data_IF_331505212040
#
_entry.id   IF_331505212040
#
_cell.length_a   1.000
_cell.length_b   1.000
_cell.length_c   1.000
_cell.angle_alpha   90.00
_cell.angle_beta   90.00
_cell.angle_gamma   90.00
#
_symmetry.space_group_name_H-M   'P 1'
#
loop_
_entity.id
_entity.type
_entity.pdbx_description
1 polymer ?
#
# COMPACT_ATOMS: atom_id res chain seq x y z
N UNK A 1 6.96 18.36 14.01
CA UNK A 1 8.52 19.40 13.15
C UNK A 1 7.93 19.76 11.50
N UNK A 2 7.30 18.54 10.87
CA UNK A 2 7.39 18.56 9.49
C UNK A 2 6.27 19.59 9.20
N UNK A 3 5.11 19.85 9.72
CA UNK A 3 4.28 20.74 9.18
C UNK A 3 4.44 22.02 9.19
N UNK A 4 6.20 22.48 10.17
CA UNK A 4 6.79 23.75 10.24
C UNK A 4 7.65 23.94 9.12
N UNK A 5 8.40 22.93 9.15
CA UNK A 5 9.30 22.74 7.64
C UNK A 5 8.63 22.87 6.19
N UNK A 6 7.40 23.26 6.01
CA UNK A 6 6.69 23.34 5.29
C UNK A 6 6.02 24.79 5.17
N UNK A 7 6.65 25.66 5.36
CA UNK A 7 6.20 27.00 5.57
C UNK A 7 6.42 28.06 4.31
N UNK A 8 6.81 27.41 3.09
CA UNK A 8 6.80 28.27 2.09
C UNK A 8 8.26 28.81 1.69
N UNK A 9 8.24 29.33 0.33
CA UNK A 9 9.21 29.31 -0.42
C UNK A 9 9.49 30.58 -0.81
N UNK A 10 10.81 31.39 -0.76
CA UNK A 10 10.73 33.14 -1.17
C UNK A 10 11.71 32.92 -2.62
N UNK A 11 11.25 33.23 -3.51
CA UNK A 11 11.90 33.64 -4.68
C UNK A 11 12.59 34.85 -4.85
N UNK A 12 13.92 35.53 -4.58
CA UNK A 12 14.26 36.98 -5.14
C UNK A 12 14.16 37.19 -6.81
N UNK A 13 13.54 38.02 -7.08
CA UNK A 13 13.32 37.86 -8.81
C UNK A 13 14.14 38.37 -9.55
N UNK A 14 14.36 37.59 -10.55
CA UNK A 14 14.75 38.17 -11.87
C UNK A 14 15.22 39.50 -12.36
N UNK A 15 13.98 40.04 -12.04
CA UNK A 15 14.24 41.64 -12.59
C UNK A 15 14.03 42.10 -11.07
N UNK A 16 14.54 43.54 -11.46
CA UNK A 16 15.04 44.17 -10.01
C UNK A 16 14.18 44.69 -9.39
N UNK A 17 12.31 44.37 -9.74
CA UNK A 17 11.53 45.34 -9.15
C UNK A 17 10.02 43.83 -8.53
N UNK A 18 10.31 42.59 -8.54
CA UNK A 18 9.53 41.78 -7.91
C UNK A 18 10.23 40.71 -7.17
N UNK A 19 9.33 41.05 -5.82
CA UNK A 19 9.32 39.43 -4.86
C UNK A 19 8.51 38.68 -4.80
N UNK A 20 8.45 37.40 -5.05
CA UNK A 20 7.48 36.22 -4.66
C UNK A 20 7.57 35.69 -3.51
N UNK A 21 6.87 35.67 -2.93
CA UNK A 21 6.32 34.87 -1.61
C UNK A 21 5.41 33.47 -1.93
N UNK A 22 6.03 32.45 -1.93
CA UNK A 22 4.89 31.14 -1.77
C UNK A 22 4.66 30.77 -0.62
N UNK A 23 3.12 30.88 0.00
CA UNK A 23 2.84 29.83 1.13
C UNK A 23 1.60 29.05 0.85
N UNK A 24 1.73 28.07 1.64
CA UNK A 24 0.82 26.62 1.99
C UNK A 24 -0.22 27.18 2.43
N UNK A 25 -1.20 26.69 1.65
CA UNK A 25 -2.69 26.97 1.80
C UNK A 25 -3.36 25.84 2.07
N UNK A 26 -4.65 25.53 2.67
CA UNK A 26 -5.00 24.53 2.85
C UNK A 26 -6.12 24.27 1.57
N UNK A 27 -6.77 22.98 1.08
CA UNK A 27 -7.79 22.80 0.49
C UNK A 27 -9.08 22.99 0.52
N UNK A 28 -9.43 22.87 1.80
CA UNK A 28 -11.05 23.01 2.43
C UNK A 28 -11.22 21.44 2.99
N UNK A 29 -11.90 20.94 2.74
CA UNK A 29 -12.61 19.74 3.70
C UNK A 29 -11.82 18.15 2.82
N UNK A 30 -11.50 17.11 3.47
CA UNK A 30 -11.14 16.13 2.89
C UNK A 30 -11.51 15.30 3.30
N UNK A 31 -12.53 14.47 2.23
CA UNK A 31 -12.61 12.95 2.66
C UNK A 31 -11.43 12.08 2.43
N UNK A 32 -11.67 11.34 4.12
CA UNK A 32 -10.46 10.34 4.22
C UNK A 32 -11.26 9.15 4.51
N UNK A 33 -10.94 7.80 3.44
CA UNK A 33 -11.70 6.60 3.55
C UNK A 33 -10.08 5.67 3.49
N UNK A 34 -10.76 4.57 5.05
CA UNK A 34 -9.54 3.65 5.37
C UNK A 34 -9.89 2.59 5.24
N UNK A 35 -9.10 1.69 4.77
CA UNK A 35 -9.75 0.25 4.93
C UNK A 35 -9.93 -0.55 6.10
N UNK A 36 -10.02 -1.92 5.80
CA UNK A 36 -10.32 -2.75 7.25
C UNK A 36 -8.83 -2.82 7.68
N UNK A 37 -7.75 -3.26 6.92
CA UNK A 37 -6.41 -4.28 7.61
C UNK A 37 -5.98 -3.07 8.56
N UNK A 38 -5.57 -1.48 8.01
CA UNK A 38 -5.16 -0.76 9.51
C UNK A 38 -6.16 0.17 9.82
N UNK A 39 -6.84 -0.36 10.26
CA UNK A 39 -7.94 1.22 10.55
C UNK A 39 -7.73 2.32 11.30
N UNK A 40 -6.80 1.83 12.31
CA UNK A 40 -6.27 3.16 12.80
C UNK A 40 -5.51 3.76 12.15
N UNK A 41 -3.90 2.86 11.62
CA UNK A 41 -3.25 3.77 11.53
C UNK A 41 -3.32 4.24 9.86
N UNK A 42 -4.01 3.90 9.34
CA UNK A 42 -3.96 4.17 8.23
C UNK A 42 -5.92 5.47 7.61
N UNK A 43 -6.00 5.63 8.98
CA UNK A 43 -6.86 6.73 9.43
C UNK A 43 -6.13 7.71 9.86
N UNK A 44 -5.26 7.90 10.92
CA UNK A 44 -4.39 8.64 11.01
C UNK A 44 -3.37 9.34 10.05
N UNK A 45 -2.88 8.66 9.48
CA UNK A 45 -2.42 8.89 8.10
C UNK A 45 -2.80 9.77 7.27
N UNK A 46 -3.71 9.62 7.30
CA UNK A 46 -4.99 11.02 5.99
C UNK A 46 -5.67 11.76 7.11
N UNK A 47 -6.00 11.82 8.37
CA UNK A 47 -6.65 13.22 9.39
C UNK A 47 -5.41 13.57 9.74
N UNK A 48 -4.41 13.23 10.21
CA UNK A 48 -3.32 14.00 11.10
C UNK A 48 -2.41 15.24 9.62
N UNK A 49 -1.96 15.05 8.63
CA UNK A 49 -1.31 15.52 7.71
C UNK A 49 -2.46 16.68 7.34
N UNK A 50 -4.08 16.19 6.85
CA UNK A 50 -4.95 17.03 6.37
C UNK A 50 -5.34 18.30 8.19
N UNK A 51 -5.23 17.81 9.11
CA UNK A 51 -5.47 18.69 10.22
C UNK A 51 -4.07 19.69 10.42
N UNK A 52 -3.04 18.89 10.34
CA UNK A 52 -2.09 19.88 10.18
C UNK A 52 -1.56 21.49 8.80
N UNK A 53 -2.40 20.43 8.08
CA UNK A 53 -2.59 21.74 6.35
C UNK A 53 -3.54 22.42 6.76
N UNK A 54 -4.32 22.65 7.91
CA UNK A 54 -5.27 23.62 8.23
C UNK A 54 -6.67 22.91 7.52
N UNK A 55 -6.88 21.67 6.96
CA UNK A 55 -8.19 21.27 6.58
C UNK A 55 -9.16 20.78 7.59
N UNK A 56 -10.18 20.79 7.00
CA UNK A 56 -11.41 19.98 8.07
C UNK A 56 -11.27 18.59 7.35
N UNK A 57 -12.12 17.52 8.06
CA UNK A 57 -12.11 16.17 7.46
C UNK A 57 -13.20 15.68 8.03
N UNK A 58 -13.72 15.15 6.67
CA UNK A 58 -14.78 13.62 6.79
C UNK A 58 -14.64 12.57 6.59
N UNK A 59 -14.32 11.66 7.38
CA UNK A 59 -13.96 10.46 7.69
C UNK A 59 -14.58 9.21 7.33
N UNK A 60 -14.82 8.62 6.82
CA UNK A 60 -15.50 7.04 6.62
C UNK A 60 -14.31 6.10 6.36
N UNK A 61 -14.87 5.30 8.21
CA UNK A 61 -14.17 3.96 8.57
C UNK A 61 -14.67 3.06 7.67
N UNK A 62 -14.16 1.66 7.61
CA UNK A 62 -14.23 0.71 6.95
C UNK A 62 -15.36 0.26 8.03
N UNK A 63 -16.08 -0.17 7.37
CA UNK A 63 -17.53 -1.20 7.55
C UNK A 63 -17.16 -2.12 8.88
N UNK A 64 -16.02 -3.05 8.19
CA UNK A 64 -15.62 -3.76 9.26
C UNK A 64 -14.42 -2.97 9.64
N UNK A 65 -14.56 -2.90 11.43
CA UNK A 65 -13.26 -1.96 11.64
C UNK A 65 -13.77 -0.74 11.94
N UNK A 66 -14.93 0.05 11.91
CA UNK A 66 -15.25 1.35 12.37
C UNK A 66 -14.90 2.04 13.44
N UNK A 67 -15.28 0.45 14.41
CA UNK A 67 -15.34 0.98 16.33
C UNK A 67 -13.34 1.87 16.73
N UNK A 68 -12.54 1.26 15.92
CA UNK A 68 -11.37 1.16 16.21
C UNK A 68 -11.38 2.75 15.75
N UNK A 69 -11.64 2.86 14.42
CA UNK A 69 -11.54 4.30 14.08
C UNK A 69 -12.29 5.59 14.62
N UNK A 70 -13.42 5.31 15.14
CA UNK A 70 -14.47 6.15 15.56
C UNK A 70 -13.56 6.18 16.80
N UNK A 71 -13.26 5.71 17.50
CA UNK A 71 -12.64 6.05 18.93
C UNK A 71 -11.10 6.55 18.43
N UNK A 72 -10.85 6.73 17.66
CA UNK A 72 -9.57 7.30 16.99
C UNK A 72 -10.48 8.70 17.29
N UNK A 73 -11.56 9.18 16.01
CA UNK A 73 -12.10 10.35 17.03
C UNK A 73 -12.42 11.06 18.08
N UNK A 74 -12.89 9.96 18.67
CA UNK A 74 -13.35 10.58 20.10
C UNK A 74 -11.98 11.02 20.94
N UNK A 75 -10.73 10.16 20.63
CA UNK A 75 -9.58 10.77 21.28
C UNK A 75 -9.26 12.18 21.23
N UNK A 76 -9.19 12.24 19.87
CA UNK A 76 -8.29 13.42 19.02
C UNK A 76 -9.99 14.54 19.87
N UNK A 77 -10.94 14.78 19.44
CA UNK A 77 -12.09 15.32 20.04
C UNK A 77 -11.68 15.61 22.19
N UNK A 78 -11.67 14.24 22.47
CA UNK A 78 -10.90 14.45 23.85
C UNK A 78 -9.55 15.68 24.07
N UNK A 79 -8.51 15.52 23.07
CA UNK A 79 -7.35 16.17 23.44
C UNK A 79 -7.89 17.22 23.05
N UNK A 80 -9.00 17.76 22.63
CA UNK A 80 -9.32 19.53 22.43
C UNK A 80 -9.45 19.77 20.94
N UNK A 81 -9.60 19.14 19.80
CA UNK A 81 -9.36 19.38 18.78
C UNK A 81 -11.29 19.87 18.61
N UNK A 82 -11.33 21.05 18.01
CA UNK A 82 -12.81 21.74 17.87
C UNK A 82 -14.18 21.11 17.10
N UNK A 83 -14.94 21.32 17.80
CA UNK A 83 -15.92 20.71 17.04
C UNK A 83 -16.17 20.65 15.72
N UNK A 84 -16.83 20.30 14.62
CA UNK A 84 -16.49 20.47 13.32
C UNK A 84 -15.51 20.06 12.16
N UNK A 85 -14.26 20.36 13.11
CA UNK A 85 -12.82 19.90 12.18
C UNK A 85 -12.47 18.68 12.12
N UNK A 86 -12.94 17.53 12.82
CA UNK A 86 -13.10 16.20 12.35
C UNK A 86 -14.82 15.18 12.47
N UNK A 87 -15.49 15.44 11.49
CA UNK A 87 -16.66 14.37 11.42
C UNK A 87 -16.35 12.98 10.54
N UNK A 88 -17.33 12.20 11.07
CA UNK A 88 -17.32 10.57 10.68
C UNK A 88 -18.50 10.18 10.14
N UNK A 89 -18.65 9.52 9.17
CA UNK A 89 -19.81 9.18 8.32
C UNK A 89 -19.85 8.01 8.48
N UNK A 90 -20.66 6.91 9.10
CA UNK A 90 -20.57 5.28 8.74
C UNK A 90 -21.66 4.86 7.57
N UNK A 91 -21.07 3.51 6.81
CA UNK A 91 -21.83 2.75 5.58
C UNK A 91 -21.24 2.32 5.00
N UNK A 92 -22.23 1.49 4.07
CA UNK A 92 -21.51 0.79 3.07
C UNK A 92 -20.71 1.49 1.68
N UNK A 93 -20.08 0.86 1.34
CA UNK A 93 -19.32 1.89 0.47
C UNK A 93 -20.33 2.02 -0.99
N UNK A 94 -20.97 0.93 -1.30
CA UNK A 94 -22.57 0.66 -1.70
C UNK A 94 -23.47 1.97 -1.52
N UNK A 95 -23.31 2.07 -0.52
CA UNK A 95 -24.96 2.78 -0.20
C UNK A 95 -24.56 4.69 0.00
N UNK A 96 -23.17 4.55 0.17
CA UNK A 96 -23.05 6.10 0.08
C UNK A 96 -22.02 6.76 -0.22
N UNK A 97 -21.00 5.66 -1.04
CA UNK A 97 -19.40 6.03 -1.53
C UNK A 97 -19.74 7.19 -2.89
N UNK A 98 -20.35 7.20 -3.70
CA UNK A 98 -20.54 7.79 -5.02
C UNK A 98 -20.90 9.18 -4.40
N UNK A 99 -22.02 9.25 -3.72
CA UNK A 99 -22.91 10.56 -2.50
C UNK A 99 -21.51 11.33 -2.15
N UNK A 100 -20.99 10.52 -0.81
CA UNK A 100 -19.88 11.03 -0.71
C UNK A 100 -18.71 11.88 -1.63
N UNK A 101 -18.08 10.91 -2.33
CA UNK A 101 -17.19 11.40 -3.75
C UNK A 101 -17.29 12.41 -4.48
N UNK A 102 -18.98 12.57 -4.58
CA UNK A 102 -19.30 13.79 -5.44
C UNK A 102 -19.62 15.00 -5.12
N UNK A 103 -20.02 14.82 -3.63
CA UNK A 103 -20.66 15.86 -2.83
C UNK A 103 -19.25 17.42 -2.85
N UNK A 104 -20.33 18.03 -3.33
CA UNK A 104 -19.26 19.48 -3.76
C UNK A 104 -18.69 20.02 -2.84
N UNK A 105 -19.11 19.83 -1.63
CA UNK A 105 -18.37 20.34 -0.12
C UNK A 105 -17.16 19.60 -0.43
N UNK A 106 -16.55 18.56 -1.03
CA UNK A 106 -15.24 17.68 -0.64
C UNK A 106 -14.28 18.63 -1.65
N UNK A 107 -13.20 18.64 -0.91
CA UNK A 107 -11.93 19.77 -1.71
C UNK A 107 -10.98 18.41 -2.00
N UNK A 108 -10.72 17.88 -1.51
CA UNK A 108 -9.44 16.20 -1.65
C UNK A 108 -10.05 15.22 -0.76
N UNK A 109 -9.67 13.82 -2.04
CA UNK A 109 -10.20 12.96 -1.61
C UNK A 109 -8.80 11.57 -1.00
N UNK A 110 -8.62 11.41 0.11
CA UNK A 110 -7.44 10.61 0.32
C UNK A 110 -8.21 9.28 0.37
N UNK A 111 -7.92 8.29 -0.74
CA UNK A 111 -8.49 7.14 -0.26
C UNK A 111 -7.42 5.68 -0.41
N UNK A 112 -7.84 4.73 0.67
CA UNK A 112 -7.11 3.22 0.79
C UNK A 112 -7.78 2.54 0.51
N UNK A 113 -7.53 1.56 -0.26
CA UNK A 113 -8.79 0.23 -0.73
C UNK A 113 -8.63 -0.52 -1.73
N UNK A 114 -9.68 -1.40 -2.30
CA UNK A 114 -8.88 -2.15 -3.47
C UNK A 114 -8.70 -1.24 -4.79
N UNK A 115 -8.42 -1.41 -5.88
CA UNK A 115 -7.95 -0.93 -7.01
C UNK A 115 -9.13 -0.53 -7.78
N UNK A 116 -9.98 -1.53 -7.89
CA UNK A 116 -11.71 -1.41 -8.21
C UNK A 116 -12.36 -0.46 -7.72
N UNK A 117 -12.58 -0.03 -6.70
CA UNK A 117 -13.19 1.13 -6.26
C UNK A 117 -12.04 2.08 -6.53
N UNK A 118 -10.64 2.63 -6.33
CA UNK A 118 -9.64 2.91 -6.51
C UNK A 118 -10.22 3.96 -8.08
N UNK A 119 -10.60 2.75 -8.86
CA UNK A 119 -10.68 3.26 -10.02
C UNK A 119 -12.11 4.03 -10.53
N UNK A 120 -13.16 3.05 -9.72
CA UNK A 120 -14.45 4.12 -9.65
C UNK A 120 -14.35 4.80 -9.17
N UNK A 121 -13.71 5.53 -7.88
CA UNK A 121 -13.86 6.98 -7.15
C UNK A 121 -12.89 7.63 -8.14
N UNK A 122 -12.27 7.43 -8.96
CA UNK A 122 -11.15 8.19 -10.05
C UNK A 122 -11.95 8.54 -10.77
N UNK A 123 -13.21 7.64 -11.72
CA UNK A 123 -14.08 8.06 -12.39
C UNK A 123 -14.62 9.18 -12.23
N UNK A 124 -15.25 9.30 -10.77
CA UNK A 124 -16.07 10.37 -10.22
C UNK A 124 -15.75 11.31 -9.55
N UNK A 125 -14.49 11.80 -9.64
CA UNK A 125 -13.88 12.37 -9.04
C UNK A 125 -14.07 13.85 -9.75
N UNK A 126 -14.04 13.81 -10.96
CA UNK A 126 -13.85 15.25 -11.68
C UNK A 126 -12.81 16.52 -11.64
N UNK A 127 -12.51 17.51 -10.78
CA UNK A 127 -11.83 18.43 -10.75
C UNK A 127 -11.55 17.72 -9.27
N UNK A 128 -11.63 17.11 -8.57
CA UNK A 128 -11.33 16.92 -6.73
C UNK A 128 -10.16 16.31 -7.30
N UNK A 129 -8.94 17.08 -6.77
CA UNK A 129 -7.47 16.14 -6.73
C UNK A 129 -7.69 14.83 -5.75
N UNK A 130 -7.16 13.94 -6.09
CA UNK A 130 -6.86 12.65 -5.67
C UNK A 130 -5.35 12.25 -4.90
N UNK A 131 -5.80 11.38 -4.15
CA UNK A 131 -4.60 10.68 -3.14
C UNK A 131 -5.08 9.23 -3.15
N UNK A 132 -4.51 8.25 -4.12
CA UNK A 132 -5.17 7.03 -4.09
C UNK A 132 -3.76 5.87 -3.69
N UNK A 133 -4.13 5.03 -2.50
CA UNK A 133 -3.46 4.08 -2.13
C UNK A 133 -3.85 2.49 -2.35
N UNK A 134 -3.87 2.20 -3.52
CA UNK A 134 -4.43 0.89 -3.86
C UNK A 134 -3.46 -0.78 -3.73
N UNK A 135 -4.13 -1.61 -4.29
CA UNK A 135 -3.84 -3.28 -4.30
C UNK A 135 -2.17 -3.06 -4.99
N UNK A 136 -1.45 -4.16 -4.56
CA UNK A 136 -0.33 -4.32 -5.24
C UNK A 136 -0.13 -6.12 -5.14
N UNK A 137 0.60 -6.36 -6.48
CA UNK A 137 1.21 -7.73 -6.97
C UNK A 137 2.51 -7.96 -6.23
N UNK A 138 3.13 -7.54 -5.02
CA UNK A 138 4.49 -7.31 -5.06
C UNK A 138 5.57 -8.57 -5.13
N UNK A 139 6.30 -8.13 -4.87
CA UNK A 139 7.47 -9.32 -5.81
C UNK A 139 8.53 -9.74 -5.35
N UNK A 140 9.06 -10.47 -4.69
CA UNK A 140 10.39 -10.62 -4.35
C UNK A 140 11.16 -11.35 -5.50
N UNK A 141 12.52 -10.93 -5.44
CA UNK A 141 13.38 -11.23 -7.22
C UNK A 141 14.54 -11.89 -6.05
N UNK A 142 15.28 -12.98 -6.06
CA UNK A 142 15.86 -14.09 -5.41
C UNK A 142 17.23 -14.16 -6.59
N UNK A 143 18.11 -14.02 -6.22
CA UNK A 143 19.34 -14.16 -7.10
C UNK A 143 20.27 -15.26 -6.43
N UNK A 144 21.24 -16.03 -7.67
CA UNK A 144 21.41 -17.17 -7.02
C UNK A 144 22.89 -16.53 -6.09
N UNK A 145 23.35 -15.34 -5.72
CA UNK A 145 24.14 -15.22 -4.90
C UNK A 145 23.53 -14.86 -3.54
N UNK A 146 22.14 -14.79 -3.17
CA UNK A 146 21.17 -14.70 -2.22
C UNK A 146 21.91 -15.41 -0.80
N UNK A 147 21.64 -14.53 0.13
CA UNK A 147 21.33 -15.28 1.38
C UNK A 147 20.35 -15.82 1.76
N UNK A 148 19.87 -17.09 1.19
CA UNK A 148 18.99 -17.97 0.90
C UNK A 148 18.00 -17.95 2.53
N UNK A 149 19.08 -17.92 3.61
CA UNK A 149 17.84 -18.44 4.83
C UNK A 149 17.74 -16.81 5.51
N UNK A 150 18.52 -15.63 5.15
CA UNK A 150 17.60 -14.57 5.61
C UNK A 150 16.39 -14.01 4.43
N UNK A 151 16.95 -14.25 3.14
CA UNK A 151 15.35 -14.34 2.09
C UNK A 151 14.28 -15.23 2.44
N UNK A 152 14.66 -16.12 2.93
CA UNK A 152 13.25 -17.12 3.22
C UNK A 152 12.57 -16.49 4.48
N UNK A 153 13.56 -16.04 5.47
CA UNK A 153 12.60 -15.34 6.74
C UNK A 153 11.93 -14.11 6.33
N UNK A 154 12.87 -13.57 5.72
CA UNK A 154 12.26 -11.68 5.17
C UNK A 154 10.87 -11.94 4.11
N UNK A 155 10.91 -12.90 3.34
CA UNK A 155 10.10 -13.05 2.24
C UNK A 155 8.46 -13.97 3.06
N UNK A 156 8.90 -14.73 4.25
CA UNK A 156 7.51 -15.75 4.49
C UNK A 156 6.92 -14.64 5.54
N UNK A 157 7.63 -13.75 6.39
CA UNK A 157 7.19 -12.76 7.19
C UNK A 157 6.33 -11.63 6.21
N UNK A 158 6.75 -11.33 5.28
CA UNK A 158 6.43 -10.09 4.12
C UNK A 158 4.97 -10.67 3.28
N UNK A 159 5.25 -12.49 3.41
CA UNK A 159 4.03 -12.54 2.57
C UNK A 159 2.45 -13.32 3.62
N UNK A 160 2.94 -13.90 4.78
CA UNK A 160 1.86 -14.36 5.51
C UNK A 160 1.69 -13.33 7.10
N UNK A 161 2.28 -12.47 7.05
CA UNK A 161 2.16 -11.63 8.23
C UNK A 161 0.48 -10.52 8.21
N UNK A 162 -0.20 -10.99 8.88
CA UNK A 162 -1.84 -10.27 8.93
C UNK A 162 -2.17 -10.98 8.08
N UNK A 163 -2.31 -12.42 8.11
CA UNK A 163 -2.88 -13.51 7.16
C UNK A 163 -2.56 -13.14 5.36
N UNK A 164 -1.77 -12.33 5.28
CA UNK A 164 -1.45 -12.01 3.56
C UNK A 164 -2.21 -10.69 3.54
N UNK A 165 -3.45 -9.90 4.14
CA UNK A 165 -4.06 -9.13 4.43
C UNK A 165 -3.48 -7.55 3.78
N UNK A 166 -2.32 -7.28 3.52
CA UNK A 166 -1.75 -5.97 3.11
C UNK A 166 -1.43 -5.84 1.67
N UNK A 167 -2.08 -4.40 1.50
CA UNK A 167 -1.59 -4.17 -0.21
C UNK A 167 0.35 -4.37 -0.63
N UNK A 168 0.90 -4.25 0.68
CA UNK A 168 2.56 -4.27 0.56
C UNK A 168 3.21 -6.09 0.89
N UNK A 169 2.10 -7.09 1.13
CA UNK A 169 2.37 -8.25 1.17
C UNK A 169 3.44 -8.59 0.04
N UNK A 170 4.25 -9.72 0.34
CA UNK A 170 4.96 -10.03 -0.99
C UNK A 170 3.87 -11.11 -1.49
N UNK A 171 3.62 -10.93 -2.81
CA UNK A 171 2.84 -11.63 -3.07
C UNK A 171 2.88 -12.54 -4.22
N UNK A 172 4.16 -12.38 -4.54
CA UNK A 172 4.93 -13.78 -5.66
C UNK A 172 6.57 -13.54 -5.60
N UNK A 173 7.26 -14.42 -5.87
CA UNK A 173 8.71 -14.84 -5.68
C UNK A 173 9.25 -15.54 -7.21
N UNK A 174 10.05 -14.24 -7.97
CA UNK A 174 10.86 -14.85 -8.47
C UNK A 174 11.91 -15.07 -8.38
N UNK A 175 12.58 -16.39 -8.53
CA UNK A 175 13.71 -17.50 -8.16
C UNK A 175 14.56 -17.93 -9.37
N UNK A 176 16.24 -17.71 -9.20
CA UNK A 176 16.52 -18.26 -10.49
C UNK A 176 16.63 -19.60 -10.21
N UNK A 177 16.32 -20.50 -11.37
CA UNK A 177 16.63 -21.94 -11.36
C UNK A 177 17.87 -22.63 -10.61
N UNK A 178 18.80 -22.18 -10.61
CA UNK A 178 20.21 -22.04 -9.47
C UNK A 178 19.06 -22.39 -8.16
N UNK A 179 18.68 -21.77 -7.63
CA UNK A 179 18.34 -21.40 -5.73
C UNK A 179 16.66 -22.20 -5.22
N UNK A 180 15.19 -22.00 -6.62
CA UNK A 180 14.62 -22.41 -6.74
C UNK A 180 14.11 -23.17 -5.80
N UNK A 181 14.89 -24.43 -5.89
CA UNK A 181 14.88 -25.73 -4.62
C UNK A 181 15.06 -25.56 -3.50
N UNK A 182 16.32 -24.87 -3.30
CA UNK A 182 16.86 -24.27 -2.01
C UNK A 182 15.63 -23.64 -1.38
N UNK A 183 15.43 -22.36 -1.88
CA UNK A 183 14.38 -21.49 -1.39
C UNK A 183 13.47 -22.04 -1.33
N UNK A 184 12.94 -22.62 -1.70
CA UNK A 184 11.03 -23.40 -1.86
C UNK A 184 11.63 -24.08 -0.36
N UNK A 185 12.56 -25.34 0.02
CA UNK A 185 12.61 -26.19 0.76
C UNK A 185 12.50 -24.96 2.34
N UNK A 186 13.43 -23.34 2.47
CA UNK A 186 13.80 -23.11 3.52
C UNK A 186 12.05 -22.34 3.64
N UNK A 187 11.30 -22.02 2.76
CA UNK A 187 10.51 -21.24 3.21
C UNK A 187 8.90 -22.30 3.11
N UNK A 188 9.29 -23.38 2.86
CA UNK A 188 7.90 -24.53 3.44
C UNK A 188 8.80 -24.65 4.94
N UNK A 189 10.06 -24.83 5.61
CA UNK A 189 10.13 -25.34 6.91
C UNK A 189 9.58 -24.09 7.48
N UNK A 190 9.69 -22.64 6.90
CA UNK A 190 8.97 -21.47 7.62
C UNK A 190 7.72 -21.68 7.80
N UNK A 191 6.72 -21.61 6.82
CA UNK A 191 5.30 -22.04 6.79
C UNK A 191 4.72 -22.79 7.58
N UNK A 192 5.24 -23.71 7.72
CA UNK A 192 4.81 -25.30 8.41
C UNK A 192 5.11 -24.98 10.08
N UNK A 193 5.62 -23.97 10.63
CA UNK A 193 6.20 -23.40 11.76
C UNK A 193 5.30 -22.72 12.37
N UNK A 194 3.77 -21.99 11.64
CA UNK A 194 3.49 -20.71 11.48
C UNK A 194 2.04 -21.40 12.50
N UNK A 195 1.48 -20.56 13.21
CA UNK A 195 0.91 -21.18 14.38
C UNK A 195 -0.61 -20.16 13.79
N UNK A 196 -1.27 -21.22 13.29
CA UNK A 196 -2.92 -20.92 12.42
C UNK A 196 -3.50 -21.27 13.84
N UNK A 197 -4.80 -19.99 13.65
CA UNK A 197 -5.60 -20.02 14.92
C UNK A 197 -6.77 -18.39 15.22
N UNK A 198 -6.76 -18.54 16.18
CA UNK A 198 -7.60 -17.69 16.97
C UNK A 198 -6.08 -16.37 17.12
N UNK A 199 -6.88 -15.23 17.14
CA UNK A 199 -5.59 -14.05 16.72
C UNK A 199 -5.37 -14.29 18.48
N UNK A 200 -6.60 -14.26 19.81
CA UNK A 200 -6.43 -14.21 20.99
C UNK A 200 -5.60 -15.03 21.87
N UNK A 201 -4.95 -15.78 21.06
CA UNK A 201 -3.86 -17.34 21.45
C UNK A 201 -2.79 -16.62 20.70
N UNK A 202 -1.91 -15.88 20.14
CA UNK A 202 -1.24 -15.11 19.84
C UNK A 202 -0.86 -15.61 18.20
N UNK A 203 -1.76 -16.41 17.34
CA UNK A 203 -1.94 -16.93 16.15
C UNK A 203 -1.04 -16.20 15.33
N UNK A 204 -0.26 -16.11 14.43
CA UNK A 204 0.01 -15.88 13.39
C UNK A 204 -0.72 -15.45 11.76
N UNK A 205 -1.31 -16.28 11.83
CA UNK A 205 -2.46 -16.87 10.76
C UNK A 205 -3.81 -16.87 11.43
N UNK A 206 -4.38 -15.86 11.16
CA UNK A 206 -6.15 -15.50 11.67
C UNK A 206 -7.52 -15.61 10.71
N UNK A 207 -8.12 -15.55 10.64
CA UNK A 207 -8.73 -15.60 10.06
C UNK A 207 -9.04 -14.03 9.15
N UNK A 208 -9.15 -14.47 7.70
CA UNK A 208 -9.74 -13.25 6.81
C UNK A 208 -10.86 -12.74 7.05
N UNK A 209 -11.06 -11.31 6.41
CA UNK A 209 -12.35 -10.90 7.18
C UNK A 209 -13.52 -10.92 6.73
N UNK A 210 -13.57 -11.57 5.73
CA UNK A 210 -15.01 -12.58 5.97
C UNK A 210 -14.60 -14.04 4.64
N UNK A 211 -15.88 -14.64 4.49
CA UNK A 211 -15.97 -16.17 3.78
C UNK A 211 -15.25 -15.73 2.76
N UNK A 212 -16.13 -14.98 1.97
CA UNK A 212 -15.93 -14.54 0.36
C UNK A 212 -14.46 -14.36 0.03
N UNK A 213 -13.68 -13.47 1.04
CA UNK A 213 -12.00 -13.56 0.60
C UNK A 213 -11.61 -14.79 1.17
N UNK A 214 -12.08 -15.62 1.61
CA UNK A 214 -11.74 -17.53 1.75
C UNK A 214 -11.62 -17.69 0.79
N UNK A 215 -13.12 -17.43 0.41
CA UNK A 215 -13.62 -18.70 -1.17
C UNK A 215 -12.51 -18.24 -2.58
N UNK A 216 -12.60 -16.34 -2.54
CA UNK A 216 -11.78 -16.03 -3.86
C UNK A 216 -10.17 -16.85 -3.49
N UNK A 217 -9.32 -16.77 -2.45
CA UNK A 217 -8.35 -17.58 -1.89
C UNK A 217 -8.41 -18.78 -2.69
N UNK A 218 -9.02 -19.51 -1.79
CA UNK A 218 -8.88 -21.12 -2.42
C UNK A 218 -9.44 -21.37 -3.89
N UNK A 219 -9.79 -20.25 -4.41
CA UNK A 219 -10.23 -20.17 -6.36
C UNK A 219 -9.20 -20.13 -6.92
N UNK A 220 -8.16 -19.16 -6.56
CA UNK A 220 -6.86 -19.26 -6.99
C UNK A 220 -6.20 -20.06 -6.67
N UNK A 221 -6.19 -20.70 -5.23
CA UNK A 221 -5.27 -21.93 -5.32
C UNK A 221 -5.65 -23.23 -6.42
N UNK A 222 -6.97 -23.59 -6.60
CA UNK A 222 -6.99 -24.27 -6.96
C UNK A 222 -7.15 -24.45 -8.46
N UNK A 223 -7.22 -23.11 -9.12
CA UNK A 223 -7.05 -22.94 -10.79
C UNK A 223 -5.41 -23.52 -10.94
N UNK A 224 -4.50 -22.21 -9.75
CA UNK A 224 -3.37 -22.95 -9.92
C UNK A 224 -2.62 -24.50 -10.00
N UNK A 225 -3.27 -24.77 -8.95
CA UNK A 225 -3.33 -26.67 -8.76
C UNK A 225 -3.69 -27.63 -10.45
N UNK A 226 -4.69 -26.57 -11.11
CA UNK A 226 -5.06 -27.29 -11.84
C UNK A 226 -4.38 -27.58 -13.50
N UNK A 227 -3.86 -26.14 -13.54
CA UNK A 227 -2.74 -25.57 -14.35
C UNK A 227 -1.46 -26.19 -14.32
N UNK A 228 -1.29 -26.90 -13.09
CA UNK A 228 -0.07 -27.83 -12.75
C UNK A 228 1.10 -27.11 -11.81
N UNK A 229 0.38 -26.25 -11.17
CA UNK A 229 1.20 -25.58 -10.11
C UNK A 229 1.77 -26.60 -8.69
N UNK A 230 2.75 -26.88 -8.24
CA UNK A 230 3.00 -27.74 -7.38
C UNK A 230 2.92 -27.51 -5.80
N UNK A 231 1.52 -27.96 -5.14
CA UNK A 231 1.56 -27.51 -3.91
C UNK A 231 2.67 -27.80 -3.05
N UNK A 232 3.18 -27.21 -2.47
CA UNK A 232 4.09 -27.16 -0.86
C UNK A 232 3.78 -27.38 0.02
N UNK A 233 2.76 -26.80 0.56
CA UNK A 233 2.10 -27.00 1.75
C UNK A 233 1.19 -25.92 1.58
N UNK A 234 0.26 -26.41 2.55
CA UNK A 234 -1.09 -25.92 3.07
C UNK A 234 -2.50 -26.12 2.33
N UNK A 235 -3.24 -25.27 1.38
CA UNK A 235 -4.51 -25.39 0.94
C UNK A 235 -5.57 -26.24 1.65
N UNK A 236 -5.76 -25.44 2.85
CA UNK A 236 -6.91 -25.79 3.74
C UNK A 236 -7.21 -24.55 4.30
N UNK A 237 -8.90 -24.83 4.54
CA UNK A 237 -9.68 -23.27 5.13
C UNK A 237 -10.69 -24.22 5.61
N UNK A 238 -10.91 -23.04 6.96
CA UNK A 238 -11.97 -23.63 8.13
C UNK A 238 -12.67 -22.36 8.17
N UNK A 239 -13.82 -22.00 7.62
CA UNK A 239 -14.70 -21.34 7.44
C UNK A 239 -13.88 -20.03 6.17
N UNK A 240 -13.57 -18.55 7.38
CA UNK A 240 -12.72 -17.95 6.81
C UNK A 240 -11.38 -17.49 7.21
N UNK A 241 -11.00 -18.77 7.89
CA UNK A 241 -9.46 -18.73 8.51
C UNK A 241 -8.93 -19.63 6.91
N UNK A 242 -8.22 -19.58 6.21
CA UNK A 242 -7.13 -19.92 5.12
C UNK A 242 -5.81 -20.26 5.75
N UNK A 243 -5.42 -21.17 5.36
CA UNK A 243 -4.07 -21.85 5.94
C UNK A 243 -3.34 -21.17 4.66
N UNK A 244 -1.92 -21.04 5.65
CA UNK A 244 -0.97 -20.64 4.90
C UNK A 244 0.05 -21.68 3.59
N UNK A 245 -0.40 -20.73 2.70
CA UNK A 245 -0.35 -21.87 1.44
C UNK A 245 0.91 -21.52 0.16
N UNK A 246 1.94 -22.57 0.20
CA UNK A 246 3.00 -22.24 -0.46
C UNK A 246 2.44 -23.11 -2.09
N UNK A 247 2.87 -22.39 -2.97
CA UNK A 247 3.00 -22.48 -4.25
C UNK A 247 4.26 -22.63 -5.09
N UNK A 248 4.80 -23.93 -5.55
CA UNK A 248 5.85 -24.11 -6.60
C UNK A 248 5.24 -23.90 -7.86
N UNK A 249 6.18 -23.63 -8.63
CA UNK A 249 6.16 -24.09 -10.60
C UNK A 249 4.76 -23.17 -10.99
N UNK A 250 5.03 -22.03 -10.34
CA UNK A 250 3.34 -21.22 -10.82
C UNK A 250 3.71 -20.74 -11.89
N UNK A 251 3.23 -20.50 -13.07
CA UNK A 251 3.67 -19.82 -14.50
C UNK A 251 3.29 -18.98 -14.52
N UNK A 252 3.35 -18.05 -15.53
CA UNK A 252 2.22 -16.59 -15.73
C UNK A 252 1.16 -17.15 -16.90
N UNK A 253 0.31 -17.94 -16.57
CA UNK A 253 -0.82 -18.54 -17.21
C UNK A 253 -1.64 -18.69 -16.11
N UNK A 254 -1.00 -18.74 -14.70
CA UNK A 254 -2.34 -18.70 -13.65
C UNK A 254 -2.34 -17.41 -13.25
N UNK A 255 -3.69 -17.79 -12.56
CA UNK A 255 -4.15 -16.20 -12.26
C UNK A 255 -3.45 -15.71 -11.00
N UNK A 256 -3.07 -16.72 -9.97
CA UNK A 256 -1.73 -16.61 -8.82
C UNK A 256 -0.85 -15.96 -8.68
N UNK A 257 -0.16 -15.83 -10.18
CA UNK A 257 0.73 -14.98 -10.59
C UNK A 257 0.28 -13.53 -10.65
N UNK A 258 -1.00 -13.31 -11.30
CA UNK A 258 -0.89 -11.91 -11.29
C UNK A 258 -2.35 -11.15 -10.47
N UNK A 259 -3.03 -11.90 -10.21
CA UNK A 259 -4.23 -11.43 -8.82
C UNK A 259 -3.76 -11.28 -8.07
N UNK A 260 -4.20 -9.89 -7.02
CA UNK A 260 -4.02 -9.81 -5.72
C UNK A 260 -4.76 -10.94 -4.79
N UNK A 261 -4.62 -11.94 -3.83
CA UNK A 261 -5.26 -12.81 -3.29
C UNK A 261 -5.36 -12.03 -2.32
N UNK A 262 -4.92 -11.11 -1.11
CA UNK A 262 -4.94 -10.34 -0.25
C UNK A 262 -5.52 -11.72 1.33
N UNK A 263 -4.64 -12.47 1.00
CA UNK A 263 -4.89 -14.08 1.87
C UNK A 263 -3.33 -14.32 1.65
N UNK A 264 -3.18 -15.41 2.85
CA UNK A 264 -1.90 -16.09 3.03
C UNK A 264 -1.14 -16.77 2.04
N UNK A 265 -1.59 -16.36 0.44
CA UNK A 265 -1.04 -17.77 -0.66
C UNK A 265 0.73 -16.88 -1.14
N UNK A 266 1.15 -17.92 -1.39
CA UNK A 266 2.77 -17.25 -1.95
C UNK A 266 3.25 -18.33 -3.01
N UNK A 267 2.73 -17.75 -4.20
CA UNK A 267 3.11 -18.45 -5.24
C UNK A 267 4.60 -18.32 -5.76
N UNK A 268 5.41 -19.02 -5.76
CA UNK A 268 6.90 -19.41 -6.19
C UNK A 268 7.03 -19.45 -7.89
N UNK A 269 7.80 -18.64 -8.81
CA UNK A 269 7.49 -18.61 -9.83
C UNK A 269 9.31 -18.50 -10.28
N UNK A 270 9.47 -19.73 -10.96
CA UNK A 270 10.88 -19.86 -11.63
C UNK A 270 11.52 -19.07 -12.65
N UNK A 271 12.70 -18.57 -12.74
CA UNK A 271 12.99 -17.91 -13.92
C UNK A 271 14.50 -18.16 -14.00
N UNK A 272 14.69 -18.17 -15.69
CA UNK A 272 15.93 -18.47 -15.79
C UNK A 272 17.12 -17.67 -15.74
N UNK A 273 16.56 -16.25 -15.73
CA UNK A 273 17.65 -14.96 -15.46
C UNK A 273 16.75 -13.63 -14.72
N UNK A 274 17.60 -12.66 -14.45
CA UNK A 274 17.53 -11.54 -13.82
C UNK A 274 16.79 -10.31 -14.63
N UNK A 275 16.64 -10.51 -16.12
CA UNK A 275 16.20 -10.09 -17.41
C UNK A 275 14.25 -10.64 -17.74
N UNK A 276 14.11 -11.86 -17.53
CA UNK A 276 12.79 -12.34 -17.16
C UNK A 276 12.35 -11.97 -15.92
N UNK A 277 12.97 -11.93 -14.56
CA UNK A 277 12.27 -11.73 -13.15
C UNK A 277 11.78 -10.31 -13.67
N UNK A 278 12.72 -9.08 -14.04
CA UNK A 278 12.17 -8.01 -14.01
C UNK A 278 10.75 -7.87 -14.86
N UNK A 279 11.22 -8.56 -16.35
CA UNK A 279 10.19 -8.38 -17.20
C UNK A 279 8.74 -8.92 -16.66
N UNK A 280 8.32 -10.01 -15.88
CA UNK A 280 7.19 -10.72 -15.56
C UNK A 280 6.82 -9.82 -14.21
N UNK A 281 7.87 -9.02 -13.35
CA UNK A 281 7.93 -8.51 -12.40
C UNK A 281 6.66 -7.22 -12.81
N UNK A 282 7.09 -6.12 -14.18
CA UNK A 282 6.66 -5.15 -14.49
C UNK A 282 5.35 -5.62 -15.60
N UNK A 283 5.38 -6.65 -16.05
CA UNK A 283 4.13 -6.71 -16.85
C UNK A 283 3.26 -7.00 -16.07
N UNK A 284 2.64 -6.71 -14.72
CA UNK A 284 2.00 -6.74 -13.39
C UNK A 284 1.16 -5.30 -13.83
N UNK A 285 -0.60 -5.61 -13.66
CA UNK A 285 -0.90 -3.95 -14.19
C UNK A 285 -0.33 -3.30 -12.43
N UNK A 286 -0.35 -3.77 -11.17
CA UNK A 286 0.18 -3.29 -10.10
C UNK A 286 1.46 -3.13 -9.84
N UNK A 287 1.77 -1.28 -9.56
CA UNK A 287 3.27 -1.28 -8.94
C UNK A 287 3.58 -0.85 -7.73
N UNK A 288 3.05 -1.40 -7.14
CA UNK A 288 3.55 -0.79 -5.40
C UNK A 288 4.23 -1.03 -5.08
N UNK A 289 5.37 -2.39 -4.56
CA UNK A 289 6.76 -2.54 -3.98
C UNK A 289 7.30 -3.63 -4.98
N UNK A 290 8.41 -3.55 -4.56
CA UNK A 290 9.23 -4.96 -4.85
C UNK A 290 10.45 -5.45 -4.21
N UNK A 291 10.73 -6.72 -4.04
CA UNK A 291 11.99 -6.78 -3.03
C UNK A 291 13.36 -7.01 -4.08
N UNK A 292 14.43 -7.10 -3.39
CA UNK A 292 15.51 -7.71 -4.26
C UNK A 292 16.67 -8.50 -3.44
N UNK A 293 16.76 -9.94 -3.74
CA UNK A 293 17.68 -10.23 -2.74
C UNK A 293 18.99 -10.75 -3.35
N UNK A 294 20.36 -9.86 -2.97
CA UNK A 294 21.29 -10.73 -3.49
C UNK A 294 22.32 -9.94 -2.60
N UNK A 295 23.65 -10.50 -2.71
CA UNK A 295 24.74 -9.42 -2.11
C UNK A 295 25.65 -8.45 -2.52
N UNK A 296 25.48 -8.83 -4.35
CA UNK A 296 25.85 -7.66 -5.46
C UNK A 296 24.95 -5.92 -4.88
N UNK A 297 25.42 -5.48 -4.09
CA UNK A 297 24.93 -3.81 -4.52
C UNK A 297 24.65 -3.38 -5.71
N UNK A 298 25.62 -3.73 -6.73
CA UNK A 298 25.43 -3.20 -8.16
C UNK A 298 24.40 -3.97 -8.61
N UNK A 299 24.47 -5.38 -8.21
CA UNK A 299 22.93 -5.64 -9.48
C UNK A 299 21.78 -5.30 -8.39
N UNK A 300 21.59 -4.97 -7.02
CA UNK A 300 20.80 -4.51 -6.35
C UNK A 300 20.32 -3.27 -7.18
N UNK A 301 21.09 -2.46 -7.49
CA UNK A 301 20.32 -0.73 -7.66
C UNK A 301 20.30 -1.49 -9.18
N UNK A 302 21.10 -1.88 -9.90
CA UNK A 302 20.56 -1.89 -11.58
C UNK A 302 19.24 -2.44 -11.83
N UNK A 303 18.70 -3.70 -10.82
CA UNK A 303 17.65 -4.37 -11.31
C UNK A 303 16.14 -3.59 -10.79
N UNK A 304 16.82 -2.23 -9.24
CA UNK A 304 15.97 -1.21 -8.67
C UNK A 304 15.46 -0.47 -9.36
N UNK A 305 16.27 0.27 -10.62
CA UNK A 305 16.09 0.86 -11.44
C UNK A 305 15.33 0.62 -12.49
N UNK A 306 15.24 -0.79 -13.00
CA UNK A 306 14.21 -1.18 -14.19
C UNK A 306 12.91 -1.63 -13.61
N UNK A 307 12.51 -1.78 -12.13
CA UNK A 307 11.63 -2.41 -11.75
C UNK A 307 10.36 -0.96 -11.90
N UNK A 308 9.16 -1.11 -12.30
CA UNK A 308 8.26 -0.35 -12.28
C UNK A 308 7.28 0.05 -11.37
N UNK A 309 8.41 0.39 -9.71
CA UNK A 309 6.95 0.35 -9.08
C UNK A 309 7.42 1.56 -8.14
N UNK A 310 6.38 1.99 -7.09
CA UNK A 310 6.72 3.01 -6.40
C UNK A 310 7.70 3.04 -5.30
N UNK A 311 8.15 1.81 -4.52
CA UNK A 311 9.39 1.41 -3.86
C UNK A 311 9.97 -0.20 -4.04
N UNK A 312 11.26 -0.08 -4.10
CA UNK A 312 12.31 -1.02 -3.71
C UNK A 312 13.05 -1.39 -2.70
N UNK A 313 12.71 -2.23 -2.06
CA UNK A 313 13.45 -2.59 -0.80
C UNK A 313 14.96 -3.70 -1.14
N UNK A 314 15.99 -3.60 -0.67
CA UNK A 314 17.09 -4.19 -1.15
C UNK A 314 17.43 -5.08 0.24
N UNK A 315 17.43 -6.20 0.11
CA UNK A 315 17.52 -7.42 1.26
C UNK A 315 16.49 -7.18 2.17
N UNK A 316 15.14 -7.19 1.77
CA UNK A 316 14.07 -6.83 3.19
C UNK A 316 13.00 -7.45 2.19
N UNK A 317 11.91 -7.68 3.28
CA UNK A 317 10.27 -7.35 2.31
C UNK A 317 9.81 -6.13 2.14
N UNK A 318 9.18 -6.32 1.60
CA UNK A 318 8.05 -5.39 0.94
C UNK A 318 7.26 -4.90 2.43
N UNK A 319 7.18 -3.86 2.72
CA UNK A 319 6.98 -2.75 3.34
C UNK A 319 6.84 -1.59 3.56
N UNK A 320 5.47 -1.19 4.61
CA UNK A 320 5.67 0.43 4.66
C UNK A 320 5.97 0.91 5.72
N UNK A 321 6.99 2.19 5.67
CA UNK A 321 7.70 2.55 7.16
C UNK A 321 8.90 2.72 6.35
N UNK A 322 9.72 3.80 7.17
CA UNK A 322 9.07 5.05 8.09
C UNK A 322 8.13 5.68 7.57
N UNK A 323 7.41 5.95 8.73
CA UNK A 323 6.12 7.02 7.91
C UNK A 323 6.49 8.32 7.40
N UNK A 324 7.83 8.43 7.66
CA UNK A 324 8.32 9.85 6.93
C UNK A 324 9.15 9.62 5.32
N UNK A 325 9.00 7.93 5.16
CA UNK A 325 9.26 8.00 3.34
C UNK A 325 8.54 8.12 2.94
N UNK A 326 8.69 8.32 1.16
CA UNK A 326 7.81 8.38 0.41
C UNK A 326 7.27 6.91 0.26
N UNK A 327 5.45 6.59 0.31
CA UNK A 327 5.02 6.00 -0.26
C UNK A 327 4.23 6.02 -1.31
N UNK A 328 4.47 5.29 -2.28
CA UNK A 328 3.60 5.59 -3.22
C UNK A 328 3.31 4.80 -4.46
N UNK A 329 2.31 3.64 -4.88
CA UNK A 329 1.34 3.24 -5.84
C UNK A 329 1.82 3.72 -7.33
N UNK A 330 2.41 3.03 -8.59
CA UNK A 330 2.30 3.33 -9.89
C UNK A 330 1.55 2.28 -10.54
N UNK A 331 1.16 2.52 -11.45
CA UNK A 331 -0.03 2.07 -12.32
C UNK A 331 -1.60 2.04 -12.04
N UNK A 332 -1.97 0.44 -11.63
CA UNK A 332 -2.74 0.61 -11.23
C UNK A 332 -3.44 0.80 -9.48
N UNK A 333 -1.61 0.44 -8.92
CA UNK A 333 -1.45 0.54 -7.34
C UNK A 333 -1.73 2.06 -6.93
N UNK A 334 -1.89 2.60 -7.38
CA UNK A 334 -1.90 4.69 -6.87
C UNK A 334 -2.14 5.55 -7.60
N UNK A 335 -1.80 6.93 -6.90
CA UNK A 335 -2.08 8.57 -7.44
C UNK A 335 -1.41 9.05 -6.27
N UNK A 336 -0.37 9.66 -6.66
CA UNK A 336 -0.05 10.54 -5.24
C UNK A 336 1.01 9.54 -4.63
N UNK A 337 1.49 10.35 -3.81
CA UNK A 337 2.89 10.18 -3.22
C UNK A 337 2.11 10.01 -1.65
N UNK A 338 2.19 9.22 -0.50
CA UNK A 338 2.01 9.06 0.94
C UNK A 338 3.40 9.35 1.68
N UNK A 339 3.64 9.61 2.86
CA UNK A 339 4.45 10.17 3.95
C UNK A 339 4.29 11.33 4.73
N UNK A 340 4.95 11.46 5.63
CA UNK A 340 4.18 12.53 6.32
C UNK A 340 4.35 14.16 5.84
N UNK A 341 5.55 14.20 5.16
CA UNK A 341 5.88 15.42 4.27
C UNK A 341 5.16 15.47 2.89
N UNK A 342 4.99 14.58 2.21
CA UNK A 342 4.47 14.29 1.05
C UNK A 342 2.63 14.46 0.89
N UNK A 343 2.37 13.84 2.36
CA UNK A 343 0.69 14.12 2.70
C UNK A 343 0.45 15.53 2.81
N UNK A 344 1.15 15.87 3.36
CA UNK A 344 0.76 17.69 4.01
C UNK A 344 0.78 18.13 2.61
N UNK A 345 1.85 17.83 2.05
CA UNK A 345 1.83 18.71 0.87
C UNK A 345 0.71 18.42 -0.32
N UNK A 346 0.46 17.30 -1.03
CA UNK A 346 -0.63 16.66 -1.24
C UNK A 346 -2.05 17.59 -0.71
N UNK A 347 -2.04 17.18 0.27
CA UNK A 347 -3.45 18.44 0.81
C UNK A 347 -3.47 19.41 1.27
N UNK A 348 -2.00 20.35 0.69
CA UNK A 348 -2.35 21.81 0.50
C UNK A 348 -1.93 22.42 -1.05
N UNK A 349 -1.62 23.33 -0.84
CA UNK A 349 -1.69 24.14 -2.20
C UNK A 349 -0.49 25.38 -2.21
N UNK A 350 -0.06 25.81 -2.65
CA UNK A 350 1.15 26.61 -3.21
C UNK A 350 0.38 28.04 -3.71
N UNK A 351 0.29 29.08 -2.72
CA UNK A 351 -0.18 30.53 -2.88
C UNK A 351 0.93 31.39 -3.17
N UNK A 352 1.03 31.82 -4.30
CA UNK A 352 2.22 32.97 -4.33
C UNK A 352 0.79 34.69 -4.23
N UNK A 353 2.17 35.38 -4.02
CA UNK A 353 2.03 36.10 -3.26
C UNK A 353 3.13 36.99 -3.93
N UNK A 354 3.12 37.94 -4.88
CA UNK A 354 3.96 38.53 -5.76
C UNK A 354 3.78 40.26 -5.57
N UNK A 355 5.03 40.96 -4.81
CA UNK A 355 5.17 42.59 -4.50
C UNK A 355 6.39 43.06 -5.76
N UNK A 356 5.68 43.97 -6.90
CA UNK A 356 5.91 44.87 -7.27
C UNK A 356 6.44 46.23 -6.60
N UNK A 357 7.76 46.38 -6.71
CA UNK A 357 8.27 47.70 -6.19
C UNK A 357 8.04 48.60 -6.77
N UNK A 358 7.38 49.78 -6.43
CA UNK A 358 7.51 50.85 -7.49
C UNK A 358 9.09 51.51 -7.68
N UNK A 359 8.87 52.91 -8.75
CA UNK A 359 10.47 53.23 -9.28
C UNK A 359 10.62 54.17 -8.20
N UNK A 360 9.95 54.63 -7.32
CA UNK A 360 9.89 55.83 -6.70
C UNK A 360 10.72 55.76 -4.76
N UNK A 361 11.25 54.50 -4.82
CA UNK A 361 11.47 53.58 -3.35
C UNK A 361 13.74 53.26 -3.85
#
# INVERSE_FOLDING_TARGET
MEGQAISGENFPGGSRRKLSFVRRAPLGTVLAVSPFNYPVNLSVSKIAPALIGGNTVVLKPPTQGSISALHLADVLQSAGLPGGVLNTVTGRGSEIGDYIVTHEGIDFINFTGSTEIGRHISSLARMTPLLLELGGKDAAIVLEDADLDFAADAIADGAYAYSGQRCTAVKRVFATDSVADQLVEKLKARVEKMQVGDPRDGAMITPLIDEKAAESAMELIAEALEKGAALVTGNRREKNLVYPTLLDRVTEEMEVAWKEPFAPILPVIRVKDIDQAVELANRSEYGLQSSVFTNDINRAFSIAERLEVGTVQINNKTERGPDHFPFLGVKASGMGTQGVRYSIEAMTRPKAITVNLREDF
#
